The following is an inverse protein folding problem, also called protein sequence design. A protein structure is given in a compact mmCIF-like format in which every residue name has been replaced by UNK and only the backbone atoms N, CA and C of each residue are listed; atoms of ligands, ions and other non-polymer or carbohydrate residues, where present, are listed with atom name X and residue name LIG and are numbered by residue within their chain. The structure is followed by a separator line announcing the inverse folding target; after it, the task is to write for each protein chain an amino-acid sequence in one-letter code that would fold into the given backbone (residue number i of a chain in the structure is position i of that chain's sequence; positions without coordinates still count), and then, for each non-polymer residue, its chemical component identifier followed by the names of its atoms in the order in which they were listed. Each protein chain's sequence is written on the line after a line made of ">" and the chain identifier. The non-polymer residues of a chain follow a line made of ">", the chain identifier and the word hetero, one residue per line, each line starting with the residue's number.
data_IF_082138182191
#
_entry.id   IF_082138182191
#
_cell.length_a   1.000
_cell.length_b   1.000
_cell.length_c   1.000
_cell.angle_alpha   90.00
_cell.angle_beta   90.00
_cell.angle_gamma   90.00
#
_symmetry.space_group_name_H-M   'P 1'
#
loop_
_entity.id
_entity.type
_entity.pdbx_description
1 polymer ?
#
# COMPACT_ATOMS: atom_id res chain seq x y z
N UNK A 1 -23.04 2.67 -20.05
CA UNK A 1 -22.08 2.27 -19.58
C UNK A 1 -20.71 1.50 -20.61
N UNK A 2 -19.64 2.01 -20.59
CA UNK A 2 -18.60 1.87 -21.37
C UNK A 2 -17.18 1.04 -20.99
N UNK A 3 -16.66 0.25 -21.12
CA UNK A 3 -15.43 -0.39 -20.75
C UNK A 3 -14.23 -0.14 -22.23
N UNK A 4 -13.37 0.80 -21.69
CA UNK A 4 -12.05 0.76 -22.18
C UNK A 4 -11.15 0.00 -21.46
N UNK A 5 -9.87 -0.75 -23.09
CA UNK A 5 -8.64 -1.10 -22.84
C UNK A 5 -7.67 -0.22 -22.79
N UNK A 6 -7.00 0.31 -22.12
CA UNK A 6 -6.00 1.19 -23.08
C UNK A 6 -4.25 0.99 -22.75
N UNK A 7 -3.77 -0.25 -22.27
CA UNK A 7 -2.67 -0.91 -22.07
C UNK A 7 -2.97 -2.18 -21.79
N UNK A 8 -1.88 -2.52 -22.70
CA UNK A 8 -1.44 -3.88 -22.78
C UNK A 8 -0.26 -4.20 -22.92
N UNK A 9 0.33 -4.42 -21.55
CA UNK A 9 1.53 -4.53 -20.93
C UNK A 9 1.91 -5.89 -21.09
N UNK A 10 3.36 -6.42 -21.00
CA UNK A 10 3.12 -7.78 -20.70
C UNK A 10 2.76 -8.18 -18.95
N UNK A 11 2.33 -7.01 -18.34
CA UNK A 11 2.48 -7.27 -16.94
C UNK A 11 1.17 -6.94 -16.20
N UNK A 12 1.15 -5.83 -17.15
CA UNK A 12 -0.41 -5.09 -16.30
C UNK A 12 -1.96 -4.80 -17.64
N UNK A 13 -2.55 -5.31 -17.24
CA UNK A 13 -3.97 -5.23 -17.61
C UNK A 13 -4.62 -3.88 -17.15
N UNK A 14 -4.63 -2.67 -18.06
CA UNK A 14 -5.28 -1.45 -17.34
C UNK A 14 -7.17 -1.66 -18.01
N UNK A 15 -8.11 -1.20 -17.66
CA UNK A 15 -9.11 -0.94 -17.50
C UNK A 15 -9.95 0.28 -16.95
N UNK A 16 -10.89 1.07 -17.76
CA UNK A 16 -11.23 2.08 -17.58
C UNK A 16 -13.14 2.28 -17.54
N UNK A 17 -13.76 1.58 -16.65
CA UNK A 17 -14.80 1.75 -16.56
C UNK A 17 -15.49 3.16 -16.21
N UNK A 18 -16.51 3.44 -17.24
CA UNK A 18 -17.00 5.03 -17.21
C UNK A 18 -18.46 4.41 -16.74
N UNK A 19 -19.34 5.26 -15.78
CA UNK A 19 -20.31 5.25 -15.46
C UNK A 19 -21.36 6.68 -15.70
N UNK A 20 -22.35 6.73 -15.69
CA UNK A 20 -23.24 8.01 -15.36
C UNK A 20 -23.05 8.58 -14.16
N UNK A 21 -22.91 9.94 -14.71
CA UNK A 21 -22.26 10.65 -13.42
C UNK A 21 -23.06 12.46 -14.30
N UNK A 22 -23.58 13.23 -13.09
CA UNK A 22 -23.56 14.75 -13.35
C UNK A 22 -22.23 15.20 -14.34
N UNK A 23 -22.88 16.18 -14.78
CA UNK A 23 -21.30 17.00 -15.81
C UNK A 23 -20.47 17.22 -14.20
N UNK A 24 -19.34 17.64 -15.10
CA UNK A 24 -17.91 17.87 -13.96
C UNK A 24 -17.75 16.98 -12.91
N UNK A 25 -18.26 15.69 -12.60
CA UNK A 25 -18.14 15.03 -11.58
C UNK A 25 -17.12 13.61 -12.09
N UNK A 26 -16.45 13.43 -11.44
CA UNK A 26 -15.47 12.08 -12.36
C UNK A 26 -16.43 11.21 -11.98
N UNK A 27 -16.53 10.21 -13.19
CA UNK A 27 -17.13 9.27 -14.00
C UNK A 27 -16.17 7.57 -13.98
N UNK A 28 -15.34 7.78 -13.80
CA UNK A 28 -14.27 7.07 -14.10
C UNK A 28 -13.35 5.95 -13.07
N UNK A 29 -13.83 4.62 -13.16
CA UNK A 29 -13.13 3.85 -11.90
C UNK A 29 -12.05 2.94 -13.02
N UNK A 30 -10.59 3.47 -12.52
CA UNK A 30 -9.45 2.68 -13.19
C UNK A 30 -9.63 1.17 -12.58
N UNK A 31 -8.94 0.24 -13.17
CA UNK A 31 -8.63 -1.38 -12.85
C UNK A 31 -7.87 -1.70 -13.47
N UNK A 32 -6.81 -2.08 -12.38
CA UNK A 32 -5.26 -1.93 -12.77
C UNK A 32 -5.22 -4.12 -12.53
N UNK A 33 -5.42 -4.84 -13.38
CA UNK A 33 -4.71 -6.20 -13.10
C UNK A 33 -3.56 -6.17 -13.31
N UNK A 34 -2.60 -6.96 -12.37
CA UNK A 34 -1.23 -7.33 -12.10
C UNK A 34 -1.13 -8.54 -12.46
N UNK A 35 -0.50 -9.53 -13.18
CA UNK A 35 0.07 -10.63 -12.94
C UNK A 35 1.35 -11.09 -12.46
N UNK A 36 1.03 -10.63 -10.99
CA UNK A 36 2.06 -10.85 -10.40
C UNK A 36 1.78 -11.67 -8.86
N UNK A 37 1.99 -13.40 -9.17
CA UNK A 37 2.19 -14.30 -8.62
C UNK A 37 3.21 -14.02 -7.23
N UNK A 38 2.38 -14.08 -6.18
CA UNK A 38 3.76 -14.07 -5.20
C UNK A 38 3.18 -15.74 -4.60
N UNK A 39 4.25 -16.84 -4.51
CA UNK A 39 3.48 -18.16 -4.13
C UNK A 39 2.98 -18.04 -1.95
N UNK A 40 3.24 -17.66 -1.70
CA UNK A 40 2.90 -17.42 -0.32
C UNK A 40 1.87 -16.36 -0.03
N UNK A 41 1.38 -15.74 -0.76
CA UNK A 41 0.18 -15.13 -0.99
C UNK A 41 -1.30 -15.87 -0.68
N UNK A 42 -1.76 -14.96 0.72
CA UNK A 42 -2.97 -16.03 1.14
C UNK A 42 -4.42 -15.57 0.90
N UNK A 43 -5.36 -16.19 0.84
CA UNK A 43 -6.71 -15.84 0.17
C UNK A 43 -7.86 -16.29 0.99
N UNK A 44 -8.28 -15.57 1.06
CA UNK A 44 -9.94 -15.89 2.12
C UNK A 44 -11.15 -15.59 1.18
N UNK A 45 -12.36 -16.27 1.07
CA UNK A 45 -13.46 -16.26 0.98
C UNK A 45 -14.18 -15.03 1.94
N UNK A 46 -14.31 -14.01 1.10
CA UNK A 46 -15.35 -12.89 1.88
C UNK A 46 -16.37 -12.39 1.34
N UNK A 47 -17.16 -12.56 2.38
CA UNK A 47 -18.60 -11.87 2.37
C UNK A 47 -18.69 -10.15 2.20
N UNK A 48 -19.62 -9.27 0.81
CA UNK A 48 -19.53 -8.13 0.48
C UNK A 48 -20.87 -8.27 1.15
N UNK A 49 -20.69 -7.85 2.49
CA UNK A 49 -22.43 -7.34 2.87
C UNK A 49 -23.05 -6.19 1.47
N UNK A 50 -21.86 -5.06 1.57
CA UNK A 50 -23.11 -4.11 0.59
C UNK A 50 -23.45 -4.17 -0.79
N UNK A 51 -23.00 -5.60 -1.18
CA UNK A 51 -23.48 -6.00 -2.38
C UNK A 51 -23.88 -7.09 -2.65
N UNK A 52 -24.24 -7.78 -1.68
CA UNK A 52 -24.76 -9.18 -1.09
C UNK A 52 -23.90 -10.30 -2.18
N UNK A 53 -22.55 -10.23 -2.46
CA UNK A 53 -21.83 -11.26 -2.84
C UNK A 53 -20.48 -11.59 -2.24
N UNK A 54 -19.96 -12.71 -2.69
CA UNK A 54 -18.81 -13.44 -2.34
C UNK A 54 -17.49 -13.04 -2.94
N UNK A 55 -16.35 -12.41 -2.40
CA UNK A 55 -15.17 -12.18 -3.50
C UNK A 55 -14.31 -13.33 -2.51
N UNK A 56 -13.06 -13.84 -3.34
CA UNK A 56 -11.66 -13.82 -3.20
C UNK A 56 -10.81 -13.33 -2.87
N UNK A 57 -10.78 -12.55 -1.39
CA UNK A 57 -9.69 -11.58 -1.05
C UNK A 57 -8.31 -12.01 -0.21
N UNK A 58 -7.62 -11.02 -0.94
CA UNK A 58 -5.92 -10.94 0.03
C UNK A 58 -6.21 -11.31 1.09
N UNK A 59 -5.51 -11.61 2.05
CA UNK A 59 -5.06 -11.58 4.14
C UNK A 59 -4.60 -10.18 4.16
N UNK A 60 -5.39 -10.12 4.92
CA UNK A 60 -4.85 -8.47 5.55
C UNK A 60 -3.12 -8.51 5.51
N UNK A 61 -2.65 -9.95 5.96
CA UNK A 61 -1.17 -9.78 6.37
C UNK A 61 -0.44 -9.83 5.05
N UNK A 62 -1.49 -10.50 3.95
CA UNK A 62 -0.52 -10.70 2.83
C UNK A 62 -0.39 -9.67 2.28
N UNK A 63 -1.79 -8.41 2.55
CA UNK A 63 -1.99 -6.89 2.04
C UNK A 63 0.00 -5.91 2.28
N UNK A 64 -0.85 -6.31 3.95
CA UNK A 64 0.25 -5.60 4.47
C UNK A 64 1.65 -6.04 4.16
N UNK A 65 2.62 -7.06 4.26
CA UNK A 65 3.45 -7.66 3.97
C UNK A 65 3.55 -6.67 2.05
N UNK A 66 2.76 -6.69 1.28
CA UNK A 66 2.97 -6.00 0.40
C UNK A 66 3.28 -4.53 0.01
N UNK A 67 2.10 -4.09 1.00
CA UNK A 67 2.79 -2.25 2.08
C UNK A 67 3.81 -2.04 2.20
N UNK A 68 4.17 -3.02 2.34
CA UNK A 68 5.72 -2.81 3.64
C UNK A 68 6.43 -2.39 2.22
N UNK A 69 6.52 -3.51 0.82
CA UNK A 69 7.38 -3.48 -0.41
C UNK A 69 7.17 -2.11 -1.22
N UNK A 70 6.19 -1.88 -1.47
CA UNK A 70 5.69 -1.25 -2.39
C UNK A 70 5.79 0.49 -2.18
N UNK A 71 6.37 0.68 -1.27
CA UNK A 71 7.38 1.99 -1.07
C UNK A 71 8.42 2.38 -1.73
N UNK A 72 9.55 1.25 -1.60
CA UNK A 72 10.74 1.18 -2.09
C UNK A 72 10.72 0.58 -3.65
N UNK A 73 9.89 -0.62 -4.25
CA UNK A 73 9.41 -1.26 -5.27
C UNK A 73 9.03 0.31 -6.31
N UNK A 74 8.06 1.25 -5.87
CA UNK A 74 7.98 2.06 -6.50
C UNK A 74 8.91 3.57 -6.22
N UNK A 75 10.03 3.59 -5.46
CA UNK A 75 10.95 4.30 -5.83
C UNK A 75 12.10 3.96 -7.01
N UNK A 76 12.27 2.65 -7.10
CA UNK A 76 13.33 1.88 -7.09
C UNK A 76 12.60 2.37 -9.02
N UNK A 77 11.62 1.29 -8.89
CA UNK A 77 11.10 1.67 -10.72
C UNK A 77 10.79 3.24 -11.27
N UNK A 78 10.29 4.24 -10.64
CA UNK A 78 9.87 5.51 -10.61
C UNK A 78 10.73 6.46 -10.68
N UNK A 79 11.26 6.62 -9.22
CA UNK A 79 12.22 7.27 -9.06
C UNK A 79 11.13 8.66 -7.64
N UNK A 80 9.61 7.84 -7.23
CA UNK A 80 9.38 8.54 -6.54
C UNK A 80 8.53 8.11 -5.61
N UNK A 81 8.11 8.90 -4.57
CA UNK A 81 7.54 8.06 -3.38
C UNK A 81 5.87 8.81 -3.00
N UNK A 82 5.40 7.58 -2.92
CA UNK A 82 4.13 8.11 -2.39
C UNK A 82 3.45 8.71 -0.98
N UNK A 83 3.02 9.44 -0.57
CA UNK A 83 2.66 9.50 0.63
C UNK A 83 1.59 8.52 1.49
N UNK A 84 0.98 8.12 0.56
CA UNK A 84 -0.14 7.16 1.31
C UNK A 84 0.31 6.04 1.05
N UNK A 85 1.66 5.40 0.63
CA UNK A 85 2.24 4.43 1.20
C UNK A 85 2.91 4.24 2.42
N UNK A 86 3.40 5.08 2.70
CA UNK A 86 3.41 5.81 4.18
C UNK A 86 2.42 5.28 4.90
N UNK A 87 1.47 6.66 4.69
CA UNK A 87 0.03 6.02 5.26
C UNK A 87 -0.52 5.12 4.96
N UNK A 88 -0.14 3.95 4.40
CA UNK A 88 -0.62 2.56 4.79
C UNK A 88 -0.16 1.71 5.92
N UNK A 89 1.45 1.78 5.70
CA UNK A 89 1.87 1.09 6.76
C UNK A 89 1.90 1.20 8.21
N UNK A 90 1.53 3.01 8.10
CA UNK A 90 0.93 3.66 9.48
C UNK A 90 0.23 2.71 10.17
N UNK A 91 -0.99 2.96 8.65
CA UNK A 91 -2.70 2.33 9.35
C UNK A 91 -2.80 1.34 9.55
N UNK A 92 -1.57 0.26 8.84
CA UNK A 92 -1.52 -1.25 9.64
C UNK A 92 -0.83 -1.60 10.43
N UNK A 93 0.03 -0.47 11.15
CA UNK A 93 0.42 -1.20 12.70
C UNK A 93 -0.14 0.23 13.46
N UNK A 94 -0.54 0.56 13.51
CA UNK A 94 -1.52 1.19 14.64
C UNK A 94 -2.68 0.68 14.98
N UNK A 95 -3.69 0.07 14.18
CA UNK A 95 -4.17 -1.24 13.80
C UNK A 95 -4.22 -2.19 14.32
N UNK A 96 -2.95 -2.25 14.71
CA UNK A 96 -2.48 -3.66 15.16
C UNK A 96 -2.47 -4.84 14.26
N UNK A 97 -2.53 -4.92 13.06
CA UNK A 97 -2.37 -6.01 11.89
C UNK A 97 -0.62 -6.52 12.01
N UNK A 98 -0.47 -7.76 11.50
CA UNK A 98 1.04 -8.35 11.08
C UNK A 98 0.55 -8.77 9.87
N UNK A 99 2.00 -8.74 9.42
CA UNK A 99 2.71 -8.86 7.97
C UNK A 99 2.86 -10.47 8.27
N UNK A 100 3.13 -11.31 6.85
CA UNK A 100 3.51 -12.82 6.65
C UNK A 100 4.64 -12.57 6.23
N UNK A 101 6.04 -12.65 6.82
CA UNK A 101 7.62 -13.08 7.19
C UNK A 101 7.98 -13.79 5.53
N UNK A 102 6.86 -14.91 5.48
CA UNK A 102 7.30 -15.41 3.87
C UNK A 102 7.12 -14.75 2.80
N UNK A 103 5.80 -14.03 2.42
CA UNK A 103 5.68 -12.91 1.41
C UNK A 103 6.44 -11.92 1.53
N UNK A 104 7.07 -11.74 2.94
CA UNK A 104 8.06 -10.47 2.73
C UNK A 104 9.51 -10.95 2.28
N UNK A 105 9.67 -12.00 2.83
CA UNK A 105 11.35 -12.77 1.85
C UNK A 105 11.06 -12.96 0.79
N UNK A 106 9.93 -13.76 0.14
CA UNK A 106 9.62 -14.21 -0.93
C UNK A 106 9.69 -13.22 -2.55
N UNK A 107 9.03 -11.46 -1.61
CA UNK A 107 8.84 -10.71 -2.57
C UNK A 107 10.39 -10.07 -2.58
N UNK A 108 11.13 -9.77 -1.62
CA UNK A 108 12.34 -8.86 -1.19
C UNK A 108 13.83 -9.62 -1.15
N UNK A 109 13.79 -11.00 -1.22
CA UNK A 109 14.55 -11.54 -1.05
C UNK A 109 15.47 -11.67 0.36
N UNK A 110 14.75 -11.01 1.42
CA UNK A 110 15.59 -10.88 2.53
C UNK A 110 14.68 -11.32 3.62
N UNK A 111 15.56 -11.86 4.35
CA UNK A 111 14.44 -12.10 6.06
C UNK A 111 13.86 -10.53 6.20
N UNK A 112 12.93 -10.96 7.21
CA UNK A 112 11.82 -9.69 7.33
C UNK A 112 12.52 -8.62 8.36
N UNK A 113 13.35 -9.20 9.01
CA UNK A 113 14.19 -8.24 10.03
C UNK A 113 15.29 -7.29 9.52
N UNK A 114 15.94 -7.74 8.30
CA UNK A 114 16.81 -7.11 7.47
C UNK A 114 16.35 -6.25 6.49
N UNK A 115 15.16 -6.43 5.88
CA UNK A 115 14.40 -5.94 4.94
C UNK A 115 13.41 -4.49 6.04
N UNK A 116 13.08 -4.76 6.76
CA UNK A 116 12.52 -3.33 7.80
C UNK A 116 13.30 -2.16 7.96
N UNK A 117 14.44 -2.69 8.29
CA UNK A 117 15.98 -1.73 8.74
C UNK A 117 16.17 -1.36 7.51
N UNK A 118 16.13 -1.74 6.27
CA UNK A 118 16.06 -1.19 5.23
C UNK A 118 15.40 -0.05 4.78
N UNK A 119 14.03 -0.44 4.98
CA UNK A 119 12.61 0.03 4.97
C UNK A 119 12.95 1.25 5.95
N UNK A 120 13.53 1.22 7.05
CA UNK A 120 13.60 2.49 7.99
C UNK A 120 14.33 3.13 7.46
N UNK A 121 15.79 2.95 7.17
CA UNK A 121 16.81 3.69 6.59
C UNK A 121 16.13 4.64 5.54
N UNK A 122 15.44 3.84 4.56
CA UNK A 122 14.97 4.65 3.39
C UNK A 122 14.06 5.91 3.58
N UNK A 123 13.42 5.39 4.33
CA UNK A 123 12.08 6.08 5.17
C UNK A 123 12.82 7.43 5.91
N UNK A 124 13.53 6.87 6.64
CA UNK A 124 14.82 7.97 7.24
C UNK A 124 15.19 9.04 6.34
N UNK A 125 15.43 9.09 5.08
CA UNK A 125 16.59 9.26 4.08
C UNK A 125 15.86 10.18 3.33
N UNK A 126 14.81 9.65 2.47
CA UNK A 126 14.00 9.90 1.50
C UNK A 126 13.14 10.28 1.31
N UNK A 127 11.95 10.36 2.54
CA UNK A 127 10.73 10.61 2.58
C UNK A 127 11.09 11.88 3.28
N UNK A 128 9.83 13.00 2.93
CA UNK A 128 10.10 14.33 3.14
C UNK A 128 8.65 14.66 3.37
N UNK A 129 8.41 16.14 3.56
CA UNK A 129 6.55 16.73 3.54
C UNK A 129 6.17 16.55 2.65
N UNK A 130 7.14 17.36 1.77
CA UNK A 130 6.53 17.72 0.61
C UNK A 130 5.60 16.22 -0.13
N UNK A 131 6.38 14.81 0.14
CA UNK A 131 5.58 13.82 -0.31
C UNK A 131 4.15 13.15 0.35
N UNK A 132 4.23 13.88 1.52
CA UNK A 132 3.17 13.20 2.27
C UNK A 132 1.55 14.43 2.03
N UNK A 133 1.97 16.04 1.58
CA UNK A 133 1.46 16.74 1.55
C UNK A 133 0.90 16.29 0.07
N UNK A 134 1.68 16.11 -0.72
CA UNK A 134 0.90 15.76 -2.13
C UNK A 134 -0.20 15.04 -2.58
N UNK A 135 0.20 13.78 -1.94
CA UNK A 135 -1.03 12.71 -1.68
C UNK A 135 -1.96 12.86 -1.17
N UNK A 136 -1.27 13.05 0.50
CA UNK A 136 -2.56 13.01 1.76
C UNK A 136 -3.51 14.45 1.53
N UNK A 137 -2.86 15.08 1.31
CA UNK A 137 -3.89 16.34 0.98
C UNK A 137 -5.30 15.56 0.15
N UNK A 138 -5.08 14.93 -0.25
CA UNK A 138 -6.30 15.21 -1.65
C UNK A 138 -7.37 13.98 -1.43
N UNK A 139 -6.72 12.22 -0.45
CA UNK A 139 -6.81 11.77 -0.25
C UNK A 139 -7.76 11.27 1.36
N UNK A 140 -7.30 12.28 2.14
CA UNK A 140 -8.08 12.90 3.64
C UNK A 140 -9.12 13.57 3.70
N UNK A 141 -9.69 13.30 4.44
CA UNK A 141 -10.45 14.43 5.10
C UNK A 141 -9.75 15.54 5.51
N UNK A 142 -9.98 16.83 5.41
CA UNK A 142 -9.07 17.92 5.70
C UNK A 142 -9.04 17.47 7.34
N UNK A 143 -9.65 16.92 8.54
CA UNK A 143 -9.38 17.11 9.81
C UNK A 143 -8.40 16.28 10.26
N UNK A 144 -8.68 15.05 9.21
CA UNK A 144 -7.54 13.99 9.20
C UNK A 144 -6.17 14.10 8.91
N UNK A 145 -6.28 14.74 8.02
CA UNK A 145 -4.51 15.24 7.03
C UNK A 145 -4.19 16.11 8.24
N UNK A 146 -4.89 17.53 8.66
CA UNK A 146 -3.61 17.97 9.17
C UNK A 146 -3.78 17.28 10.69
N UNK A 147 -4.74 16.71 11.22
CA UNK A 147 -3.60 15.85 12.51
C UNK A 147 -2.83 15.15 12.23
N UNK A 148 -2.50 14.06 11.17
CA UNK A 148 -1.58 13.36 11.05
C UNK A 148 -0.20 13.52 10.03
N UNK A 149 -0.26 14.62 9.39
CA UNK A 149 0.60 15.09 8.40
C UNK A 149 2.28 15.54 8.80
N UNK A 150 1.84 15.64 9.90
CA UNK A 150 3.37 16.16 10.71
C UNK A 150 4.40 15.26 11.84
N UNK A 151 3.33 14.36 12.35
CA UNK A 151 3.80 13.12 12.54
C UNK A 151 3.94 11.90 11.92
N UNK A 152 3.05 11.43 10.83
CA UNK A 152 3.43 10.54 10.05
C UNK A 152 5.04 10.11 9.98
N UNK A 153 5.34 10.89 9.67
CA UNK A 153 7.13 10.22 9.36
C UNK A 153 7.57 9.52 10.52
N UNK A 154 7.60 10.19 11.56
CA UNK A 154 8.34 10.39 13.04
C UNK A 154 7.17 8.62 13.61
N UNK A 155 5.98 8.91 13.34
CA UNK A 155 5.34 7.77 13.93
C UNK A 155 5.28 6.34 13.06
N UNK A 156 6.02 6.46 11.68
CA UNK A 156 6.41 5.25 11.05
C UNK A 156 7.89 4.83 11.32
N UNK A 157 8.83 5.63 11.37
CA UNK A 157 9.60 5.33 12.18
C UNK A 157 9.53 4.77 13.41
N UNK A 158 9.08 5.41 14.38
CA UNK A 158 8.94 4.07 15.63
C UNK A 158 8.55 2.90 15.73
N UNK A 159 7.46 2.68 14.76
CA UNK A 159 7.04 1.83 14.65
C UNK A 159 7.52 0.35 13.66
N UNK A 160 8.27 0.80 12.92
CA UNK A 160 9.15 0.05 12.14
C UNK A 160 10.75 0.02 12.94
N UNK A 161 11.19 0.90 13.88
CA UNK A 161 12.08 0.18 14.77
C UNK A 161 11.32 -0.87 16.10
N UNK A 162 10.54 -0.42 16.27
CA UNK A 162 10.14 -1.56 17.59
C UNK A 162 9.68 -2.42 17.02
N UNK A 163 9.18 -2.78 15.84
CA UNK A 163 9.08 -4.32 15.25
C UNK A 163 10.26 -4.75 14.84
N UNK A 164 11.71 -3.87 14.53
CA UNK A 164 13.32 -4.20 14.24
C UNK A 164 13.44 -5.04 15.38
N UNK A 165 13.68 -3.88 16.81
CA UNK A 165 13.79 -4.75 17.95
C UNK A 165 12.86 -6.20 18.33
N UNK A 166 11.68 -6.33 18.19
CA UNK A 166 11.14 -7.22 18.59
C UNK A 166 11.50 -8.38 17.59
N UNK A 167 11.47 -8.29 15.87
CA UNK A 167 12.81 -9.18 15.62
C UNK A 167 13.80 -9.89 16.16
N UNK A 168 14.93 -9.11 16.79
CA UNK A 168 15.78 -9.48 16.97
C UNK A 168 15.88 -9.80 18.47
N UNK A 169 14.92 -9.94 19.64
CA UNK A 169 14.36 -10.25 20.53
C UNK A 169 15.13 -9.12 21.43
N UNK A 170 15.14 -8.24 21.52
CA UNK A 170 15.68 -6.95 21.89
C UNK A 170 14.25 -6.12 22.56
#
# INVERSE_FOLDING_TARGET
>A
MGLQVKDESKRVLQFFLRYPMKPGQRNTIKLDIIDLSTASNQYSRQYLADIDRYAICQSQATMFSHKLVALMDRYERFGSIAGRDIYDIHYFFVNGFSYDSKVLSERTGLKASVYLEKLLTFIEKKVNMRNIDEDLNVLLPPEKFKAIRQSLKTEVLILLKDETNRLRGV
#
